data_IF_294807133892
#
_entry.id   IF_294807133892
#
_cell.length_a   1.000
_cell.length_b   1.000
_cell.length_c   1.000
_cell.angle_alpha   90.00
_cell.angle_beta   90.00
_cell.angle_gamma   90.00
#
_symmetry.space_group_name_H-M   'P 1'
#
loop_
_entity.id
_entity.type
_entity.pdbx_description
1 polymer ?
#
# COMPACT_ATOMS: atom_id res chain seq x y z
N UNK A 1 -34.03 -12.35 19.65
CA UNK A 1 -33.63 -10.55 19.33
C UNK A 1 -32.41 -10.26 19.32
N UNK A 2 -30.95 -10.95 19.48
CA UNK A 2 -30.13 -10.48 18.96
C UNK A 2 -29.45 -10.86 17.78
N UNK A 3 -30.27 -11.51 16.94
CA UNK A 3 -29.50 -11.75 15.68
C UNK A 3 -30.18 -10.95 14.61
N UNK A 4 -31.19 -10.30 14.37
CA UNK A 4 -31.73 -9.24 13.93
C UNK A 4 -31.15 -8.09 13.88
N UNK A 5 -30.46 -7.76 14.59
CA UNK A 5 -29.66 -6.34 14.95
C UNK A 5 -28.27 -6.36 14.10
N UNK A 6 -27.43 -7.83 13.70
CA UNK A 6 -26.35 -7.60 12.98
C UNK A 6 -26.64 -7.80 11.49
N UNK A 7 -27.51 -8.26 11.21
CA UNK A 7 -28.30 -8.15 9.60
C UNK A 7 -28.56 -6.85 9.10
N UNK A 8 -29.09 -5.86 9.79
CA UNK A 8 -29.60 -4.21 9.58
C UNK A 8 -28.50 -3.27 9.84
N UNK A 9 -27.61 -4.05 10.50
CA UNK A 9 -26.41 -3.02 10.51
C UNK A 9 -25.43 -3.01 9.49
N UNK A 10 -25.52 -3.96 8.67
CA UNK A 10 -24.63 -4.72 7.22
C UNK A 10 -24.79 -4.06 6.21
N UNK A 11 -26.62 -3.28 5.73
CA UNK A 11 -27.38 -3.57 5.28
C UNK A 11 -26.85 -1.70 4.66
N UNK A 12 -26.72 -1.06 5.65
CA UNK A 12 -26.57 0.22 5.71
C UNK A 12 -25.09 1.21 5.17
N UNK A 13 -24.04 0.03 5.77
CA UNK A 13 -22.86 -0.09 5.14
C UNK A 13 -22.82 0.04 3.79
N UNK A 14 -23.55 -0.37 3.06
CA UNK A 14 -23.72 -1.17 2.00
C UNK A 14 -23.37 0.36 0.88
N UNK A 15 -24.19 1.66 1.30
CA UNK A 15 -24.48 2.52 -0.28
C UNK A 15 -24.39 3.86 0.05
N UNK A 16 -23.08 4.34 0.50
CA UNK A 16 -23.03 5.71 1.18
C UNK A 16 -21.53 5.63 0.14
N UNK A 17 -21.50 6.76 -0.61
CA UNK A 17 -20.68 7.54 -1.54
C UNK A 17 -19.16 7.70 -0.87
N UNK A 18 -18.15 6.95 -1.45
CA UNK A 18 -17.00 7.45 -1.44
C UNK A 18 -16.71 8.94 -1.45
N UNK A 19 -16.63 9.43 -0.90
CA UNK A 19 -16.44 11.29 -0.95
C UNK A 19 -14.80 10.92 -1.23
N UNK A 20 -14.26 10.75 -2.13
CA UNK A 20 -12.62 10.86 -2.62
C UNK A 20 -12.70 12.42 -1.91
N UNK A 21 -12.14 12.75 -1.26
CA UNK A 21 -11.96 14.37 -1.25
C UNK A 21 -10.27 14.39 -2.14
N UNK A 22 -10.62 15.20 -2.95
CA UNK A 22 -9.31 15.22 -4.58
C UNK A 22 -8.22 16.12 -3.27
N UNK A 23 -7.12 15.22 -2.68
CA UNK A 23 -6.32 15.40 -1.82
C UNK A 23 -5.35 15.32 -3.04
N UNK A 24 -4.96 15.79 -3.58
CA UNK A 24 -3.68 15.30 -4.42
C UNK A 24 -2.27 15.28 -4.20
N UNK A 25 -2.03 14.21 -4.44
CA UNK A 25 -0.32 13.75 -3.84
C UNK A 25 0.25 14.33 -4.84
N UNK A 26 1.33 15.29 -4.32
CA UNK A 26 2.66 15.80 -5.32
C UNK A 26 2.37 15.39 -6.95
N UNK A 27 2.50 16.77 -7.43
CA UNK A 27 2.16 16.31 -8.83
C UNK A 27 3.67 16.01 -9.30
N UNK A 28 3.64 14.40 -9.64
CA UNK A 28 4.37 14.41 -10.86
C UNK A 28 3.44 14.23 -11.74
N UNK A 29 3.33 14.50 -12.80
CA UNK A 29 2.52 14.61 -14.07
C UNK A 29 2.37 13.31 -14.90
N UNK A 30 1.04 12.67 -14.84
CA UNK A 30 -0.04 13.32 -15.33
C UNK A 30 -1.43 13.06 -14.96
N UNK A 31 -1.99 13.31 -13.55
CA UNK A 31 -3.11 12.51 -13.72
C UNK A 31 -3.61 11.41 -13.68
N UNK A 32 -2.84 9.91 -14.18
CA UNK A 32 -2.70 8.47 -14.88
C UNK A 32 -3.02 7.84 -13.59
N UNK A 33 -2.28 8.32 -12.51
CA UNK A 33 -1.99 7.14 -11.20
C UNK A 33 -3.28 7.12 -10.15
N UNK A 34 -3.55 5.66 -9.66
CA UNK A 34 -4.97 5.66 -9.26
C UNK A 34 -4.43 6.39 -7.70
N UNK A 35 -5.03 7.27 -6.82
CA UNK A 35 -5.38 7.58 -5.69
C UNK A 35 -3.83 7.09 -4.67
N UNK A 36 -3.14 7.03 -4.22
CA UNK A 36 -2.19 6.69 -3.32
C UNK A 36 -3.25 6.15 -1.82
N UNK A 37 -3.80 7.21 -1.52
CA UNK A 37 -4.84 7.09 -0.85
C UNK A 37 -6.57 6.89 -1.13
N UNK A 38 -7.14 6.09 0.26
CA UNK A 38 -8.69 6.14 0.34
C UNK A 38 -9.26 6.99 1.62
N UNK A 39 -10.02 7.69 1.39
CA UNK A 39 -10.23 8.53 2.17
C UNK A 39 -12.03 8.61 2.24
N UNK A 40 -12.69 8.74 3.59
CA UNK A 40 -13.60 8.61 3.46
C UNK A 40 -14.89 9.55 4.96
N UNK A 41 -15.84 10.05 4.81
CA UNK A 41 -16.13 10.80 6.02
C UNK A 41 -16.01 10.07 7.17
N UNK A 42 -15.45 10.93 8.19
CA UNK A 42 -15.28 10.28 9.67
C UNK A 42 -16.27 9.74 10.35
N UNK A 43 -17.89 10.00 10.07
CA UNK A 43 -19.09 10.18 10.62
C UNK A 43 -19.66 9.16 9.89
N UNK A 44 -18.95 8.08 8.98
CA UNK A 44 -19.32 6.80 8.97
C UNK A 44 -18.90 6.00 9.93
N UNK A 45 -18.11 6.52 11.02
CA UNK A 45 -17.09 5.41 12.06
C UNK A 45 -18.31 5.36 13.25
N UNK A 46 -19.56 6.52 13.02
CA UNK A 46 -20.51 6.79 14.38
C UNK A 46 -19.63 6.85 15.88
N UNK A 47 -18.57 7.71 15.75
CA UNK A 47 -18.01 7.76 16.53
C UNK A 47 -18.52 8.24 17.42
N UNK A 48 -18.73 8.47 19.33
CA UNK A 48 -19.42 9.31 20.50
C UNK A 48 -18.89 10.55 20.15
N UNK A 49 -19.85 11.47 20.62
CA UNK A 49 -19.64 12.67 20.16
C UNK A 49 -19.00 13.52 21.11
N UNK A 50 -18.17 13.10 22.16
CA UNK A 50 -18.04 13.57 23.54
C UNK A 50 -16.26 13.16 23.14
N UNK A 51 -16.03 12.45 22.01
CA UNK A 51 -14.17 12.74 21.66
C UNK A 51 -13.67 13.35 21.28
N UNK A 52 -13.07 14.24 22.20
CA UNK A 52 -12.01 14.83 22.06
C UNK A 52 -11.04 14.76 20.45
N UNK A 53 -11.22 14.84 19.53
CA UNK A 53 -10.07 14.58 18.40
C UNK A 53 -9.28 15.53 18.30
N UNK A 54 -9.78 16.83 18.52
CA UNK A 54 -8.68 18.15 18.25
C UNK A 54 -7.22 17.77 19.38
N UNK A 55 -7.39 17.38 20.81
CA UNK A 55 -6.66 16.75 21.38
C UNK A 55 -5.79 15.69 21.47
N UNK A 56 -6.19 14.71 20.62
CA UNK A 56 -5.87 13.59 20.30
C UNK A 56 -5.18 13.94 19.07
N UNK A 57 -5.07 14.61 18.74
CA UNK A 57 -4.48 15.15 17.47
C UNK A 57 -3.21 15.90 17.87
N UNK A 58 -3.17 17.08 18.80
CA UNK A 58 -1.81 17.64 19.21
C UNK A 58 -1.47 16.97 20.33
N UNK A 59 -1.58 15.92 20.33
CA UNK A 59 -0.79 15.13 21.64
C UNK A 59 0.13 13.54 20.52
N UNK A 60 -0.46 13.93 19.06
CA UNK A 60 -0.47 12.78 18.13
C UNK A 60 -0.84 11.32 19.04
N UNK A 61 -2.04 11.18 19.53
CA UNK A 61 -2.43 10.21 19.60
C UNK A 61 -3.27 8.98 18.97
N UNK A 62 -4.15 8.19 19.86
CA UNK A 62 -4.63 7.08 18.83
C UNK A 62 -6.27 7.08 19.02
N UNK A 63 -7.14 6.72 18.30
CA UNK A 63 -8.30 6.33 18.83
C UNK A 63 -8.35 4.86 18.73
N UNK A 64 -9.52 4.69 19.50
CA UNK A 64 -9.96 3.04 19.58
C UNK A 64 -11.52 3.37 18.70
N UNK A 65 -11.70 2.65 17.54
CA UNK A 65 -12.40 2.85 16.53
C UNK A 65 -13.18 0.64 16.33
N UNK A 66 -14.36 0.71 16.11
CA UNK A 66 -14.78 -0.26 15.70
C UNK A 66 -14.74 -0.83 14.63
N UNK A 67 -14.50 -0.41 13.46
CA UNK A 67 -14.33 -0.43 12.68
C UNK A 67 -12.84 -0.47 11.76
N UNK A 68 -12.21 -0.41 10.34
CA UNK A 68 -11.29 -0.10 9.85
C UNK A 68 -11.00 -0.75 8.73
N UNK A 69 -10.58 0.39 7.50
CA UNK A 69 -10.58 0.37 6.49
C UNK A 69 -9.14 -0.89 6.35
N UNK A 70 -9.44 -2.07 5.80
CA UNK A 70 -8.48 -3.45 5.23
C UNK A 70 -8.64 -3.41 3.66
N UNK A 71 -6.91 -3.40 3.14
CA UNK A 71 -7.22 -4.09 1.82
C UNK A 71 -7.45 -4.99 1.37
N UNK A 72 -7.81 -5.25 0.79
CA UNK A 72 -8.47 -6.80 0.23
C UNK A 72 -7.85 -7.41 -1.16
N UNK A 73 -6.99 -8.59 -0.67
CA UNK A 73 -6.06 -9.34 -2.21
C UNK A 73 -7.34 -9.88 -2.67
N UNK A 74 -8.27 -9.84 -3.24
CA UNK A 74 -9.22 -10.59 -4.11
C UNK A 74 -9.11 -9.99 -5.44
N UNK A 75 -7.91 -10.22 -6.32
CA UNK A 75 -7.63 -9.93 -7.74
C UNK A 75 -6.88 -8.18 -7.99
N UNK A 76 -6.99 -7.85 -9.39
CA UNK A 76 -6.12 -6.75 -9.85
C UNK A 76 -7.16 -5.74 -9.28
N UNK A 77 -7.99 -5.32 -8.23
CA UNK A 77 -8.49 -4.08 -7.97
C UNK A 77 -8.17 -3.27 -6.68
N UNK A 78 -7.36 -4.04 -5.96
CA UNK A 78 -7.03 -2.72 -4.89
C UNK A 78 -8.27 -2.87 -3.94
N UNK A 79 -9.21 -3.32 -3.45
CA UNK A 79 -10.10 -2.98 -3.33
C UNK A 79 -10.05 -2.47 -1.81
N UNK A 80 -10.72 -1.62 -1.00
CA UNK A 80 -11.02 -1.86 0.03
C UNK A 80 -12.27 -2.02 0.69
N UNK A 81 -12.11 -2.55 2.22
CA UNK A 81 -13.87 -2.77 2.60
C UNK A 81 -13.21 -2.46 4.38
N UNK A 82 -14.17 -2.11 5.26
CA UNK A 82 -14.91 -1.93 6.69
C UNK A 82 -14.45 -3.53 7.30
N UNK A 83 -13.89 -3.47 8.05
CA UNK A 83 -13.56 -5.03 9.30
C UNK A 83 -14.00 -4.04 10.02
N UNK A 84 -14.13 -5.18 11.00
CA UNK A 84 -14.51 -5.23 12.60
C UNK A 84 -13.70 -5.27 12.85
N UNK A 85 -12.93 -4.02 13.99
CA UNK A 85 -11.81 -4.19 14.34
C UNK A 85 -11.57 -4.84 16.07
N UNK A 86 -11.71 -6.25 16.10
CA UNK A 86 -11.57 -6.97 17.39
C UNK A 86 -10.60 -7.01 18.09
N UNK A 87 -9.40 -6.52 18.00
CA UNK A 87 -8.25 -5.92 18.99
C UNK A 87 -7.54 -7.41 19.15
N UNK A 88 -7.82 -8.23 18.15
CA UNK A 88 -7.16 -9.86 18.03
C UNK A 88 -6.54 -9.83 16.49
N UNK A 89 -7.81 -10.02 15.66
CA UNK A 89 -6.93 -9.77 14.00
C UNK A 89 -7.11 -8.81 12.94
N UNK A 90 -7.36 -7.74 13.93
CA UNK A 90 -7.45 -6.35 13.24
C UNK A 90 -7.50 -5.21 14.35
N UNK A 91 -6.39 -4.67 14.77
CA UNK A 91 -6.58 -4.13 16.00
C UNK A 91 -6.99 -2.95 15.69
N UNK A 92 -7.63 -2.10 16.93
CA UNK A 92 -8.39 -1.03 17.17
C UNK A 92 -8.03 0.63 17.14
N UNK A 93 -7.11 0.52 17.30
CA UNK A 93 -6.12 2.18 17.04
C UNK A 93 -5.82 2.67 16.00
N UNK A 94 -6.17 3.69 15.87
CA UNK A 94 -6.10 4.34 14.59
C UNK A 94 -5.49 5.56 14.86
N UNK A 95 -4.43 6.42 14.77
CA UNK A 95 -3.76 7.61 14.62
C UNK A 95 -4.77 8.82 14.01
N UNK A 96 -4.82 9.17 15.43
CA UNK A 96 -5.35 11.21 15.28
C UNK A 96 -4.59 11.99 14.62
N UNK A 97 -4.28 12.30 13.48
CA UNK A 97 -3.54 13.81 13.23
C UNK A 97 -4.64 14.83 12.70
N UNK A 98 -3.38 16.30 12.38
CA UNK A 98 -4.24 17.14 11.98
C UNK A 98 -3.74 18.02 10.60
N UNK A 99 -3.92 18.72 9.68
CA UNK A 99 -3.58 19.45 9.18
C UNK A 99 -2.29 19.93 9.82
N UNK A 100 -1.30 20.41 9.16
CA UNK A 100 -0.63 21.94 10.09
C UNK A 100 -0.14 22.96 8.55
N UNK A 101 -0.34 24.22 9.02
CA UNK A 101 -0.65 25.15 8.07
C UNK A 101 1.34 25.36 7.75
N UNK A 102 1.24 25.85 6.74
CA UNK A 102 2.57 26.39 6.28
C UNK A 102 1.89 27.57 5.41
N UNK A 103 2.79 28.44 6.10
CA UNK A 103 2.69 30.16 5.57
C UNK A 103 3.31 30.38 4.58
N UNK A 104 4.26 29.75 4.36
CA UNK A 104 5.05 29.93 2.64
C UNK A 104 4.36 29.69 1.77
N UNK A 105 3.67 28.42 1.67
CA UNK A 105 2.33 27.85 0.63
C UNK A 105 1.28 28.46 0.33
N UNK A 106 1.31 29.17 1.53
CA UNK A 106 -0.60 29.17 2.04
C UNK A 106 -1.58 28.09 2.09
N UNK A 107 -0.88 26.98 2.36
CA UNK A 107 -1.40 25.44 2.46
C UNK A 107 -1.48 24.78 3.80
N UNK A 108 -2.53 23.66 3.70
CA UNK A 108 -2.70 23.12 4.96
C UNK A 108 -1.77 21.72 4.75
N UNK A 109 -0.91 21.11 5.21
CA UNK A 109 0.11 19.95 4.85
C UNK A 109 -0.47 18.75 5.82
N UNK A 110 -0.19 17.42 5.46
CA UNK A 110 -0.50 16.59 6.77
C UNK A 110 0.84 15.67 6.36
N UNK A 111 1.84 15.03 7.11
CA UNK A 111 2.66 15.01 7.17
C UNK A 111 3.13 13.75 7.43
N UNK A 112 2.98 12.50 6.64
CA UNK A 112 2.80 11.30 7.28
C UNK A 112 3.91 10.99 8.48
N UNK A 113 3.60 10.13 9.06
CA UNK A 113 4.43 9.87 10.15
C UNK A 113 5.64 9.24 9.92
N UNK A 114 6.71 9.76 10.06
CA UNK A 114 8.18 9.15 9.66
C UNK A 114 9.12 9.54 8.71
N UNK A 115 7.85 10.78 7.44
CA UNK A 115 7.89 11.56 6.51
C UNK A 115 8.42 12.83 6.79
N UNK A 116 9.10 12.99 5.83
CA UNK A 116 9.23 14.97 5.65
C UNK A 116 9.34 15.78 4.98
N UNK A 117 8.19 14.86 3.86
CA UNK A 117 7.42 15.95 3.19
C UNK A 117 6.17 15.58 3.21
N UNK A 118 5.12 16.49 2.70
CA UNK A 118 3.36 16.30 2.74
C UNK A 118 2.97 15.12 1.66
N UNK A 119 2.50 14.55 2.29
CA UNK A 119 1.44 13.39 2.26
C UNK A 119 0.13 13.82 0.98
N UNK A 120 -0.32 15.11 1.60
CA UNK A 120 -1.54 15.58 1.60
C UNK A 120 -1.51 17.06 1.81
N UNK A 121 -1.76 17.80 0.76
CA UNK A 121 -1.94 18.82 0.59
C UNK A 121 -3.56 19.70 0.46
N UNK A 122 -4.07 20.25 1.28
CA UNK A 122 -5.43 21.38 1.03
C UNK A 122 -4.65 22.61 1.11
N UNK A 123 -4.89 23.47 -0.13
CA UNK A 123 -5.26 24.72 -0.30
C UNK A 123 -6.33 25.62 -0.13
N UNK A 124 -6.79 26.51 0.57
CA UNK A 124 -8.15 27.34 0.55
C UNK A 124 -8.04 27.67 -0.17
N UNK A 125 -9.66 27.88 -0.85
CA UNK A 125 -9.94 28.42 -2.22
C UNK A 125 -9.59 30.15 -2.05
N UNK A 126 -10.20 30.79 -0.34
CA UNK A 126 -10.07 32.03 -0.04
C UNK A 126 -8.91 31.92 0.82
N UNK A 127 -7.83 32.58 0.62
CA UNK A 127 -5.85 32.57 1.09
C UNK A 127 -6.58 33.50 2.10
N UNK A 128 -6.40 33.20 3.74
CA UNK A 128 -5.65 33.69 4.56
C UNK A 128 -4.67 34.51 4.83
N UNK A 129 -4.77 35.47 5.87
CA UNK A 129 -3.67 35.81 5.76
C UNK A 129 -2.22 35.52 7.08
N UNK A 130 -3.20 34.28 7.40
CA UNK A 130 -3.08 33.60 9.22
C UNK A 130 -3.47 31.74 9.01
N UNK A 131 -3.48 31.54 10.01
CA UNK A 131 -3.94 30.04 10.03
C UNK A 131 -5.02 29.51 10.28
N UNK A 132 -6.26 30.64 9.83
CA UNK A 132 -7.23 30.31 9.93
C UNK A 132 -7.86 30.34 8.69
N UNK A 133 -9.08 29.40 8.51
CA UNK A 133 -9.56 29.45 6.88
C UNK A 133 -10.88 30.77 7.44
N UNK A 134 -11.13 31.18 6.16
CA UNK A 134 -12.63 31.99 6.38
C UNK A 134 -13.09 30.99 6.15
N UNK A 135 -14.51 30.61 6.30
CA UNK A 135 -15.99 29.57 5.88
C UNK A 135 -16.47 30.07 4.88
N UNK A 136 -16.17 29.06 3.63
CA UNK A 136 -16.81 29.57 2.42
C UNK A 136 -18.53 29.76 2.78
N UNK A 137 -19.64 30.45 2.06
CA UNK A 137 -20.72 30.19 2.09
C UNK A 137 -21.61 29.35 2.00
N UNK A 138 -20.78 28.12 1.60
CA UNK A 138 -21.40 27.68 1.39
C UNK A 138 -20.26 26.22 1.19
N UNK A 139 -20.56 24.60 1.05
CA UNK A 139 -19.83 24.06 0.65
C UNK A 139 -18.90 24.25 -0.61
N UNK A 140 -17.73 23.65 -0.85
CA UNK A 140 -17.12 24.01 -1.66
C UNK A 140 -17.25 22.89 -3.11
N UNK A 141 -17.55 23.10 -4.27
CA UNK A 141 -18.15 22.44 -4.97
C UNK A 141 -17.15 21.18 -5.39
N UNK A 142 -17.03 20.33 -4.68
CA UNK A 142 -15.68 19.16 -4.89
C UNK A 142 -15.93 18.85 -6.78
N UNK A 143 -14.65 18.06 -7.14
CA UNK A 143 -14.54 18.12 -8.58
C UNK A 143 -15.41 16.71 -8.75
N UNK A 144 -16.00 16.79 -9.55
CA UNK A 144 -16.58 15.05 -9.96
C UNK A 144 -15.86 14.60 -10.68
N UNK A 145 -15.28 13.54 -9.59
CA UNK A 145 -14.73 12.14 -9.91
C UNK A 145 -16.14 11.48 -10.17
N UNK A 146 -16.20 10.53 -11.08
CA UNK A 146 -17.18 9.66 -11.44
C UNK A 146 -16.79 8.21 -10.72
N UNK A 147 -16.08 8.08 -9.71
CA UNK A 147 -15.71 7.27 -8.57
C UNK A 147 -15.47 5.95 -9.41
N UNK A 148 -14.95 5.41 -8.42
CA UNK A 148 -15.27 3.65 -9.15
C UNK A 148 -16.53 2.54 -8.55
N UNK A 149 -16.57 1.59 -9.75
CA UNK A 149 -17.85 0.91 -9.04
C UNK A 149 -17.78 -0.14 -7.77
N UNK A 150 -19.05 -0.05 -6.97
CA UNK A 150 -18.99 -1.12 -5.88
C UNK A 150 -19.59 -1.99 -6.36
N UNK A 151 -18.86 -3.60 -6.82
CA UNK A 151 -19.55 -5.15 -7.00
C UNK A 151 -19.46 -5.68 -6.05
N UNK A 152 -20.64 -6.18 -5.71
CA UNK A 152 -21.04 -7.45 -4.60
C UNK A 152 -19.95 -8.74 -5.61
N UNK A 153 -19.40 -9.58 -4.74
CA UNK A 153 -18.55 -10.36 -4.70
C UNK A 153 -18.13 -11.65 -4.04
N UNK A 154 -17.69 -12.90 -4.48
CA UNK A 154 -18.23 -13.60 -3.62
C UNK A 154 -16.31 -14.47 -3.98
N UNK A 155 -15.57 -14.71 -2.72
CA UNK A 155 -14.20 -14.82 -2.87
C UNK A 155 -13.68 -16.20 -3.19
N UNK A 156 -12.27 -15.85 -4.06
CA UNK A 156 -11.26 -16.71 -4.47
C UNK A 156 -9.91 -16.66 -3.64
N UNK A 157 -9.14 -17.25 -3.20
CA UNK A 157 -8.22 -17.13 -2.06
C UNK A 157 -6.73 -17.35 -2.93
N UNK A 158 -5.85 -16.86 -3.19
CA UNK A 158 -4.63 -16.72 -3.46
C UNK A 158 -3.34 -15.89 -2.15
N UNK A 159 -3.08 -16.79 -1.51
CA UNK A 159 -2.67 -15.95 -0.47
C UNK A 159 -0.73 -15.57 -0.82
N UNK A 160 -0.57 -14.59 -1.39
CA UNK A 160 0.73 -14.31 -1.13
C UNK A 160 1.51 -13.98 0.65
N UNK A 161 2.54 -13.94 0.73
CA UNK A 161 2.89 -13.59 2.20
C UNK A 161 3.91 -12.11 1.52
N UNK A 162 3.16 -10.72 1.96
CA UNK A 162 3.45 -9.86 2.19
C UNK A 162 4.01 -9.80 3.95
N UNK A 163 5.10 -10.06 4.26
CA UNK A 163 4.96 -9.88 6.29
C UNK A 163 5.23 -8.39 6.49
N UNK A 164 4.99 -7.53 5.76
CA UNK A 164 5.25 -6.43 5.78
C UNK A 164 4.79 -5.69 6.85
N UNK A 165 3.22 -5.61 6.92
CA UNK A 165 2.21 -4.90 7.78
C UNK A 165 1.48 -5.80 8.08
N UNK A 166 0.89 -6.19 9.20
CA UNK A 166 0.23 -7.36 9.99
C UNK A 166 -1.36 -5.61 10.58
N UNK A 167 -0.84 -3.91 10.71
CA UNK A 167 -1.85 -3.09 10.67
C UNK A 167 -2.08 -1.99 9.87
N UNK A 168 -3.07 -1.80 9.51
CA UNK A 168 -3.41 -0.73 8.18
C UNK A 168 -2.69 0.33 8.27
N UNK A 169 -2.11 1.13 7.21
CA UNK A 169 -2.14 2.48 7.52
C UNK A 169 -2.98 3.51 7.06
N UNK A 170 -3.50 3.48 8.48
CA UNK A 170 -4.76 4.45 8.34
C UNK A 170 -4.65 5.40 9.72
N UNK A 171 -5.79 6.70 9.07
CA UNK A 171 -5.24 7.77 10.33
C UNK A 171 -6.72 8.46 10.15
N UNK A 172 -7.20 8.93 11.42
CA UNK A 172 -8.16 10.21 11.71
C UNK A 172 -7.54 11.62 11.07
N UNK A 173 -8.11 11.59 10.36
CA UNK A 173 -7.55 13.60 9.59
C UNK A 173 -8.48 14.61 10.40
N UNK A 174 -8.07 15.05 11.00
CA UNK A 174 -8.94 16.64 10.98
C UNK A 174 -8.38 17.77 10.29
N UNK A 175 -9.47 18.10 10.05
CA UNK A 175 -9.45 19.16 9.00
C UNK A 175 -9.08 20.37 10.10
N UNK A 176 -9.14 21.22 9.02
CA UNK A 176 -9.08 22.60 9.84
C UNK A 176 -10.56 23.62 10.37
N UNK A 177 -10.54 23.74 11.25
CA UNK A 177 -11.70 23.61 11.72
C UNK A 177 -13.20 24.84 11.32
N UNK A 178 -12.18 25.80 10.58
CA UNK A 178 -13.02 27.14 10.23
C UNK A 178 -13.42 26.51 8.25
N UNK A 179 -12.78 25.35 7.80
CA UNK A 179 -12.68 25.01 6.50
C UNK A 179 -14.30 24.30 6.16
N UNK A 180 -15.25 23.98 6.64
CA UNK A 180 -16.37 23.54 6.42
C UNK A 180 -16.11 22.03 5.95
N UNK A 181 -14.33 21.93 5.97
CA UNK A 181 -14.54 20.20 5.29
C UNK A 181 -14.82 19.35 6.62
N UNK A 182 -15.24 18.04 6.23
CA UNK A 182 -15.34 17.06 7.29
C UNK A 182 -13.94 16.16 7.90
N UNK A 183 -13.98 16.01 8.94
CA UNK A 183 -12.89 15.14 9.29
C UNK A 183 -12.79 13.89 8.63
N UNK A 184 -11.85 13.31 8.34
CA UNK A 184 -11.90 12.69 7.14
C UNK A 184 -11.04 10.88 8.35
N UNK A 185 -11.34 9.79 7.83
CA UNK A 185 -10.88 8.44 7.92
C UNK A 185 -10.06 8.60 6.78
N UNK A 186 -8.58 8.06 6.68
CA UNK A 186 -7.86 7.91 5.51
C UNK A 186 -7.16 6.26 5.49
N UNK A 187 -7.20 6.07 4.74
CA UNK A 187 -6.21 4.80 4.72
C UNK A 187 -4.94 4.85 3.38
N UNK A 188 -3.56 4.43 3.71
CA UNK A 188 -2.92 4.79 2.49
C UNK A 188 -3.00 3.41 2.13
N UNK A 189 -3.03 3.29 0.83
CA UNK A 189 -2.48 1.65 0.31
C UNK A 189 -1.39 1.35 0.42
N UNK A 190 -1.09 -0.26 -0.14
CA UNK A 190 0.22 -0.65 0.07
C UNK A 190 0.85 0.00 -0.95
N UNK A 191 1.77 0.25 -1.11
CA UNK A 191 3.05 1.49 -2.03
C UNK A 191 2.76 0.01 -3.11
N UNK A 192 3.20 -1.32 -3.15
CA UNK A 192 3.24 -2.13 -3.86
C UNK A 192 2.16 -2.75 -4.36
N UNK A 193 0.60 -2.06 -4.11
CA UNK A 193 -0.36 -1.93 -4.93
C UNK A 193 -0.47 -0.66 -6.09
N UNK A 194 -0.03 0.10 -5.69
CA UNK A 194 0.05 1.21 -6.84
C UNK A 194 0.54 1.15 -7.37
N UNK A 195 0.44 1.38 -9.07
CA UNK A 195 1.03 1.94 -10.20
C UNK A 195 2.49 2.49 -10.21
N UNK A 196 3.11 1.61 -10.82
CA UNK A 196 4.76 2.46 -11.26
C UNK A 196 5.37 2.32 -12.03
N UNK A 197 6.33 2.53 -12.26
CA UNK A 197 7.51 2.47 -13.59
C UNK A 197 8.94 1.47 -13.11
N UNK A 198 8.82 0.49 -13.41
CA UNK A 198 10.37 -0.02 -13.22
C UNK A 198 10.95 0.83 -13.66
N UNK A 199 12.75 0.96 -12.72
CA UNK A 199 13.70 1.59 -12.79
C UNK A 199 15.30 0.76 -12.29
N UNK A 200 16.04 1.18 -12.33
CA UNK A 200 17.34 0.35 -11.83
C UNK A 200 18.12 -0.50 -12.62
N UNK A 201 19.32 -1.12 -12.59
CA UNK A 201 20.18 -1.71 -14.27
C UNK A 201 20.58 -2.96 -13.48
N UNK A 202 20.02 -3.51 -12.16
CA UNK A 202 20.16 -4.51 -11.53
C UNK A 202 22.01 -4.92 -12.06
N UNK A 203 22.43 -6.40 -11.56
CA UNK A 203 23.87 -6.57 -11.64
C UNK A 203 23.98 -7.40 -12.63
N UNK A 204 25.50 -7.77 -12.97
CA UNK A 204 25.77 -8.83 -13.36
C UNK A 204 25.70 -10.40 -12.77
N UNK A 205 25.23 -11.65 -13.41
CA UNK A 205 25.13 -12.47 -12.32
C UNK A 205 25.76 -13.68 -13.49
N UNK A 206 26.35 -14.41 -12.68
CA UNK A 206 27.06 -15.88 -13.33
C UNK A 206 26.59 -17.05 -13.57
N UNK A 207 27.28 -17.95 -13.97
CA UNK A 207 26.52 -19.15 -14.48
C UNK A 207 25.93 -20.18 -14.08
N UNK A 208 26.18 -19.69 -12.60
CA UNK A 208 25.69 -20.24 -11.29
C UNK A 208 24.50 -19.63 -10.61
N UNK A 209 23.81 -18.53 -11.33
CA UNK A 209 22.57 -18.08 -10.50
C UNK A 209 21.62 -18.98 -10.59
N UNK A 210 20.62 -18.32 -9.26
CA UNK A 210 19.85 -19.69 -8.79
C UNK A 210 20.01 -21.13 -9.05
N UNK A 211 21.60 -21.72 -8.91
CA UNK A 211 22.16 -22.71 -9.49
C UNK A 211 23.32 -23.40 -8.06
N UNK A 212 23.51 -24.48 -7.98
CA UNK A 212 24.97 -25.61 -6.85
C UNK A 212 24.59 -24.05 -5.79
N UNK A 213 25.92 -24.42 -5.13
CA UNK A 213 26.35 -23.94 -3.53
C UNK A 213 25.75 -21.96 -3.74
N UNK A 214 25.43 -21.23 -4.70
CA UNK A 214 25.35 -19.97 -5.17
C UNK A 214 23.49 -19.89 -4.99
N UNK A 215 22.57 -21.33 -5.50
CA UNK A 215 21.54 -21.19 -5.02
C UNK A 215 20.95 -20.49 -3.89
N UNK A 216 21.75 -20.89 -2.74
CA UNK A 216 21.01 -20.33 -1.37
C UNK A 216 21.35 -19.11 -0.84
N UNK A 217 22.04 -18.18 -1.93
CA UNK A 217 22.06 -16.94 -1.46
C UNK A 217 21.45 -16.09 -2.07
N UNK A 218 21.48 -14.73 -1.30
CA UNK A 218 20.46 -13.67 -2.18
C UNK A 218 21.39 -13.34 -3.14
N UNK A 219 20.53 -13.42 -4.00
CA UNK A 219 21.04 -12.49 -5.22
C UNK A 219 20.27 -11.61 -5.94
N UNK A 220 20.75 -10.39 -6.43
CA UNK A 220 20.30 -9.49 -7.05
C UNK A 220 19.58 -9.68 -8.60
N UNK A 221 18.51 -8.80 -9.04
CA UNK A 221 17.70 -9.04 -10.31
C UNK A 221 19.32 -9.25 -11.19
N UNK A 222 19.26 -10.03 -12.37
CA UNK A 222 20.08 -10.02 -13.20
C UNK A 222 19.99 -8.79 -14.19
N UNK A 223 21.50 -8.03 -14.88
CA UNK A 223 21.23 -6.73 -15.67
C UNK A 223 20.58 -7.32 -17.02
N UNK A 224 20.67 -8.38 -17.54
CA UNK A 224 19.74 -8.64 -18.71
C UNK A 224 18.33 -8.25 -18.43
N UNK A 225 17.44 -8.78 -17.46
CA UNK A 225 16.26 -9.19 -17.05
C UNK A 225 16.06 -7.38 -17.09
N UNK A 226 16.51 -6.40 -16.00
CA UNK A 226 17.04 -5.32 -15.44
C UNK A 226 16.07 -4.61 -16.94
N UNK A 227 17.53 -4.59 -17.98
CA UNK A 227 17.40 -4.01 -19.23
C UNK A 227 16.57 -4.02 -20.25
N UNK A 228 15.31 -5.35 -20.22
CA UNK A 228 13.62 -5.19 -20.46
C UNK A 228 12.86 -4.68 -20.02
N UNK A 229 12.98 -4.88 -18.38
CA UNK A 229 11.58 -3.91 -17.61
C UNK A 229 12.59 -2.43 -17.67
N UNK A 230 13.10 -2.34 -17.27
CA UNK A 230 13.40 -0.53 -17.62
C UNK A 230 12.44 -0.28 -18.06
N UNK A 231 11.78 1.21 -17.23
CA UNK A 231 11.05 2.27 -17.91
C UNK A 231 9.31 1.91 -18.51
N UNK A 232 9.50 0.35 -18.06
CA UNK A 232 7.65 -0.05 -18.14
C UNK A 232 6.84 -0.28 -17.42
N UNK A 233 5.58 0.65 -17.33
CA UNK A 233 4.69 0.94 -16.52
C UNK A 233 4.83 -0.76 -15.93
N UNK A 234 3.78 -0.60 -15.11
CA UNK A 234 3.16 -1.92 -13.90
C UNK A 234 2.08 -1.18 -13.02
N UNK A 235 1.05 -2.10 -13.09
CA UNK A 235 0.04 -1.81 -12.66
C UNK A 235 -0.21 -2.09 -10.50
N UNK A 236 0.73 -3.22 -10.42
CA UNK A 236 1.21 -3.35 -9.17
C UNK A 236 2.93 -4.21 -9.18
N UNK A 237 3.24 -3.95 -8.01
CA UNK A 237 4.76 -4.91 -7.49
C UNK A 237 4.46 -6.06 -8.25
N UNK A 238 3.01 -6.95 -7.90
CA UNK A 238 2.73 -8.29 -8.30
C UNK A 238 3.24 -8.40 -9.95
N UNK A 239 3.23 -7.38 -10.44
CA UNK A 239 2.70 -7.51 -11.98
C UNK A 239 4.15 -7.12 -12.53
N UNK A 240 5.03 -6.89 -11.39
CA UNK A 240 6.66 -6.30 -12.08
C UNK A 240 7.42 -7.91 -11.47
N UNK A 241 6.59 -8.57 -10.53
CA UNK A 241 7.28 -10.12 -10.12
C UNK A 241 6.63 -10.52 -11.40
N UNK A 242 5.60 -11.09 -11.76
CA UNK A 242 5.29 -11.64 -12.85
C UNK A 242 6.20 -11.40 -13.98
N UNK A 243 6.58 -10.78 -14.13
CA UNK A 243 7.50 -10.05 -15.93
C UNK A 243 8.78 -10.47 -15.24
N UNK A 244 9.61 -10.04 -14.72
CA UNK A 244 10.80 -10.41 -13.95
C UNK A 244 11.00 -11.77 -14.29
N UNK A 245 10.07 -12.52 -13.71
CA UNK A 245 10.04 -14.51 -13.92
C UNK A 245 9.80 -14.71 -15.39
N UNK A 246 8.95 -14.14 -15.89
CA UNK A 246 8.94 -14.30 -17.73
C UNK A 246 9.94 -14.18 -18.23
N UNK A 247 10.66 -12.68 -18.36
CA UNK A 247 12.06 -12.06 -19.17
C UNK A 247 12.96 -13.68 -18.58
N UNK A 248 13.49 -13.37 -17.27
CA UNK A 248 14.13 -15.27 -16.71
C UNK A 248 14.10 -16.07 -17.73
N UNK A 249 12.20 -16.36 -17.80
CA UNK A 249 12.34 -17.92 -18.51
C UNK A 249 12.80 -17.96 -20.18
N UNK A 250 12.72 -16.30 -20.58
CA UNK A 250 13.14 -16.31 -22.36
C UNK A 250 14.69 -16.04 -22.20
N UNK A 251 15.51 -15.82 -21.35
CA UNK A 251 16.96 -15.28 -21.58
C UNK A 251 17.04 -17.12 -21.47
N UNK A 252 17.73 -17.38 -22.82
CA UNK A 252 18.51 -19.32 -22.85
C UNK A 252 19.84 -18.81 -21.53
N UNK A 253 20.42 -18.04 -21.21
CA UNK A 253 21.57 -18.44 -20.10
C UNK A 253 21.26 -18.30 -19.02
N UNK A 254 20.07 -17.75 -18.55
CA UNK A 254 19.38 -17.74 -17.06
C UNK A 254 18.50 -19.11 -17.13
N UNK A 255 17.72 -19.25 -18.11
CA UNK A 255 16.37 -20.04 -17.92
C UNK A 255 17.55 -21.63 -18.11
N UNK A 256 18.22 -21.69 -18.62
CA UNK A 256 19.23 -22.95 -18.76
C UNK A 256 19.55 -23.34 -17.25
N UNK A 257 19.90 -22.55 -16.44
CA UNK A 257 20.33 -23.00 -15.06
C UNK A 257 18.64 -23.35 -14.35
N UNK A 258 17.93 -23.13 -14.48
CA UNK A 258 16.69 -23.38 -14.02
C UNK A 258 15.86 -25.27 -14.32
N UNK A 259 15.96 -25.93 -13.10
CA UNK A 259 15.36 -27.45 -13.01
C UNK A 259 13.98 -27.82 -14.12
N UNK A 260 13.29 -28.67 -14.73
CA UNK A 260 12.46 -28.63 -15.93
C UNK A 260 11.00 -27.52 -15.12
N UNK A 261 10.51 -28.71 -14.00
CA UNK A 261 9.69 -28.17 -13.26
C UNK A 261 9.70 -26.49 -12.92
N UNK A 262 11.16 -25.95 -12.16
CA UNK A 262 11.17 -24.30 -11.89
C UNK A 262 10.74 -23.30 -13.81
N UNK A 263 11.23 -24.22 -15.09
CA UNK A 263 11.36 -23.58 -16.41
C UNK A 263 9.32 -23.42 -16.53
N UNK A 264 8.92 -24.72 -16.25
CA UNK A 264 7.21 -24.41 -16.72
C UNK A 264 7.09 -23.55 -15.35
N UNK A 265 7.33 -23.08 -14.52
CA UNK A 265 6.66 -22.08 -13.70
C UNK A 265 7.21 -20.52 -13.90
N UNK A 266 8.52 -20.39 -14.19
CA UNK A 266 8.55 -19.20 -14.80
C UNK A 266 8.17 -18.34 -16.08
N UNK A 267 8.01 -19.68 -17.06
CA UNK A 267 6.91 -19.44 -18.34
C UNK A 267 5.46 -19.12 -18.14
N UNK A 268 4.98 -19.41 -16.73
CA UNK A 268 3.88 -19.26 -16.54
C UNK A 268 3.59 -18.12 -15.33
N UNK A 269 5.07 -17.24 -15.67
CA UNK A 269 4.60 -15.32 -14.97
C UNK A 269 4.88 -16.05 -13.16
N UNK A 270 5.18 -17.52 -12.66
CA UNK A 270 5.05 -17.82 -11.27
C UNK A 270 6.89 -18.26 -10.80
N UNK A 271 7.25 -18.12 -9.28
CA UNK A 271 8.72 -17.66 -9.09
C UNK A 271 9.13 -19.34 -9.73
N UNK A 272 10.29 -19.84 -9.71
CA UNK A 272 10.88 -20.87 -9.62
C UNK A 272 10.76 -21.69 -8.01
N UNK A 273 11.02 -22.73 -8.14
CA UNK A 273 11.04 -23.70 -6.98
C UNK A 273 12.71 -23.09 -6.21
N UNK A 274 13.00 -23.23 -4.75
CA UNK A 274 14.21 -23.47 -4.30
C UNK A 274 14.58 -25.10 -4.12
N UNK A 275 15.95 -25.11 -3.75
CA UNK A 275 16.34 -26.28 -3.43
C UNK A 275 15.65 -27.00 -2.05
N UNK A 276 15.20 -27.90 -2.32
CA UNK A 276 14.59 -28.45 -1.31
C UNK A 276 14.80 -28.41 0.53
N UNK A 277 16.53 -28.26 0.71
CA UNK A 277 16.94 -27.83 2.23
C UNK A 277 16.20 -26.56 2.59
N UNK A 278 16.06 -25.68 1.44
CA UNK A 278 15.97 -24.22 1.27
C UNK A 278 14.26 -23.88 1.82
N UNK A 279 13.35 -25.15 1.54
CA UNK A 279 11.99 -24.86 1.80
C UNK A 279 11.61 -24.52 3.33
N UNK A 280 10.75 -23.87 3.41
CA UNK A 280 10.04 -23.71 4.70
C UNK A 280 8.68 -23.91 4.77
N UNK A 281 8.23 -24.84 5.53
CA UNK A 281 6.96 -25.22 5.27
C UNK A 281 5.58 -25.11 4.23
N UNK A 282 4.96 -24.32 3.39
CA UNK A 282 3.94 -24.21 2.14
C UNK A 282 4.91 -23.21 1.31
N UNK A 283 6.29 -22.47 2.03
CA UNK A 283 7.04 -21.21 1.34
C UNK A 283 8.17 -22.31 0.24
N UNK A 284 7.88 -22.71 -0.97
CA UNK A 284 8.64 -23.35 -1.79
C UNK A 284 9.48 -22.73 -2.87
N UNK A 285 8.52 -21.67 -3.12
CA UNK A 285 9.84 -20.61 -4.11
C UNK A 285 10.61 -19.63 -3.62
N UNK A 286 11.53 -18.65 -4.99
CA UNK A 286 12.02 -18.11 -4.64
C UNK A 286 11.30 -17.04 -4.27
N UNK A 287 11.62 -15.67 -3.51
CA UNK A 287 10.94 -14.78 -2.98
C UNK A 287 12.13 -13.34 -3.23
N UNK A 288 11.07 -12.19 -3.52
CA UNK A 288 11.78 -11.06 -4.36
C UNK A 288 11.70 -10.34 -2.74
N UNK A 289 12.64 -9.66 -2.26
CA UNK A 289 12.63 -9.02 -1.36
C UNK A 289 12.94 -7.55 -1.94
N UNK A 290 12.61 -6.70 -0.80
CA UNK A 290 13.24 -5.29 -1.12
C UNK A 290 14.38 -5.32 -0.20
N UNK A 291 15.26 -4.83 -0.51
CA UNK A 291 16.59 -4.45 0.14
C UNK A 291 16.44 -3.20 1.28
N UNK A 292 16.12 -1.71 0.45
CA UNK A 292 15.32 -0.81 1.37
C UNK A 292 14.54 -1.26 1.38
N UNK A 293 13.80 -1.53 2.94
CA UNK A 293 12.57 -1.64 3.13
C UNK A 293 11.50 -0.75 2.51
N UNK A 294 10.55 -1.12 1.98
CA UNK A 294 9.31 -0.08 1.31
C UNK A 294 8.62 0.73 2.61
N UNK A 295 8.09 -0.06 3.69
CA UNK A 295 7.48 1.12 5.18
C UNK A 295 8.89 2.25 5.30
N UNK A 296 10.07 2.20 5.01
CA UNK A 296 10.65 2.44 5.46
C UNK A 296 11.54 3.71 4.08
N UNK A 297 10.37 4.30 3.21
CA UNK A 297 10.88 4.91 2.11
C UNK A 297 11.55 3.97 0.83
N UNK A 298 11.24 2.78 0.70
CA UNK A 298 12.61 1.71 -0.14
C UNK A 298 11.57 2.10 -1.41
N UNK A 299 12.24 2.46 -2.80
CA UNK A 299 11.61 2.33 -3.81
C UNK A 299 10.92 0.94 -4.29
N UNK A 300 9.42 0.94 -4.69
CA UNK A 300 8.76 0.02 -4.62
C UNK A 300 9.31 -0.94 -6.29
N UNK A 301 9.59 -0.46 -7.39
CA UNK A 301 9.82 -0.90 -8.70
C UNK A 301 11.28 -0.58 -8.95
N UNK A 302 11.72 -0.07 -8.00
CA UNK A 302 13.42 -0.21 -8.10
C UNK A 302 14.35 -1.50 -8.38
N UNK A 303 14.57 -1.80 -9.33
CA UNK A 303 15.19 -3.29 -10.00
C UNK A 303 16.44 -3.34 -8.64
N UNK A 304 17.39 -1.74 -8.79
CA UNK A 304 18.76 -2.35 -7.23
C UNK A 304 18.02 -2.27 -6.19
N UNK A 305 16.94 -1.94 -6.09
CA UNK A 305 16.08 -2.28 -4.69
C UNK A 305 15.77 -3.19 -4.22
N UNK A 306 15.74 -4.66 -5.20
CA UNK A 306 15.32 -5.95 -5.58
C UNK A 306 16.22 -7.05 -4.92
N UNK A 307 15.66 -7.94 -4.45
CA UNK A 307 16.76 -9.35 -3.97
C UNK A 307 16.51 -10.25 -3.82
N UNK A 308 16.59 -11.36 -4.72
CA UNK A 308 15.99 -12.64 -4.89
C UNK A 308 16.55 -13.56 -3.92
N UNK A 309 15.72 -14.18 -2.80
CA UNK A 309 16.14 -15.06 -1.96
C UNK A 309 15.19 -15.95 -1.44
N UNK A 310 15.95 -17.08 -0.91
CA UNK A 310 14.90 -18.00 -0.31
C UNK A 310 14.23 -17.91 0.68
N UNK A 311 12.98 -18.57 0.99
CA UNK A 311 12.23 -18.58 2.11
C UNK A 311 13.01 -18.60 3.14
N UNK A 312 14.12 -19.41 3.57
CA UNK A 312 14.54 -19.62 4.72
C UNK A 312 15.33 -18.57 5.02
N UNK A 313 16.04 -17.79 4.25
CA UNK A 313 17.44 -16.21 4.48
C UNK A 313 16.30 -15.30 4.17
N UNK A 314 14.87 -15.36 3.67
CA UNK A 314 14.27 -14.02 3.92
C UNK A 314 13.71 -14.20 5.21
N UNK A 315 13.11 -15.02 6.19
CA UNK A 315 12.24 -15.25 7.34
C UNK A 315 13.90 -15.28 8.09
N UNK A 316 14.99 -15.50 8.28
CA UNK A 316 16.08 -14.80 8.76
C UNK A 316 16.45 -13.61 8.60
N UNK A 317 16.84 -12.69 7.95
CA UNK A 317 16.38 -10.88 7.28
C UNK A 317 15.17 -10.62 8.70
N UNK A 318 14.02 -10.85 8.07
CA UNK A 318 13.34 -10.16 9.14
C UNK A 318 13.39 -10.89 10.77
N UNK A 319 13.49 -11.64 11.05
CA UNK A 319 14.05 -11.85 12.49
C UNK A 319 14.89 -11.13 13.41
N UNK A 320 16.28 -11.24 12.28
CA UNK A 320 17.55 -10.17 12.77
C UNK A 320 17.09 -8.50 13.09
N UNK A 321 15.87 -7.99 12.31
CA UNK A 321 15.43 -6.89 12.37
C UNK A 321 14.38 -6.33 13.83
N UNK A 322 14.00 -7.51 13.69
CA UNK A 322 13.14 -7.39 15.13
C UNK A 322 13.79 -7.71 16.46
N UNK A 323 14.74 -7.63 16.35
CA UNK A 323 15.67 -7.70 17.79
C UNK A 323 16.32 -6.72 17.59
#
# INVERSE_FOLDING_TARGET
MKDQLVRVATRTLGSNLVTLLAMYPQPLGDSELPPAVIATPLSQLNLPPHIDLQYLASVKGTLDVPHRLMSHEAGTSGAVRWVSADGVTVGTKVRVRSFTYNAQNNSYEFIRDGESTPALIWTPIAQPADSSTSSPAGPPALPKDPGNVVTPFVPELEAYPAIDRDDPDDYILISPIDSGLPNTYLLFKDPRSIPGVASGYGEAVTATWLRGSTASQPTPIPSSIAEKLRGRPFTSFDKLREAIWLEVSKDPELSRQLGKASLREVSEKRAPYVPAEHQIGKRLKYEIHHNHWVKEGGAVYDLDNLIIMTPKDHIQTHRKQNQ
#
